data_IF_835466019368
#
_entry.id   IF_835466019368
#
_cell.length_a   1.000
_cell.length_b   1.000
_cell.length_c   1.000
_cell.angle_alpha   90.00
_cell.angle_beta   90.00
_cell.angle_gamma   90.00
#
_symmetry.space_group_name_H-M   'P 1'
#
loop_
_entity.id
_entity.type
_entity.pdbx_description
1 polymer ?
#
# COMPACT_ATOMS: atom_id res chain seq x y z
N UNK A 1 32.35 9.87 7.09
CA UNK A 1 31.37 10.43 5.61
C UNK A 1 30.00 9.80 6.08
N UNK A 2 29.25 10.76 6.92
CA UNK A 2 28.19 9.94 7.56
C UNK A 2 26.94 10.27 6.76
N UNK A 3 26.85 9.52 5.78
CA UNK A 3 25.36 8.98 4.96
C UNK A 3 24.12 9.09 5.76
N UNK A 4 23.63 10.18 6.34
CA UNK A 4 22.23 9.96 6.94
C UNK A 4 21.18 9.52 5.71
N UNK A 5 20.80 8.31 5.87
CA UNK A 5 19.39 8.19 5.43
C UNK A 5 18.54 8.81 6.49
N UNK A 6 18.02 9.52 5.93
CA UNK A 6 17.08 10.11 6.89
C UNK A 6 15.63 9.60 6.82
N UNK A 7 15.01 8.98 7.96
CA UNK A 7 13.73 7.80 7.67
C UNK A 7 12.84 8.63 6.95
N UNK A 8 12.89 8.09 5.85
CA UNK A 8 11.61 8.26 4.24
C UNK A 8 11.24 6.87 4.17
N UNK A 9 11.96 5.90 3.68
CA UNK A 9 12.01 4.97 3.31
C UNK A 9 11.52 3.39 4.05
N UNK A 10 10.88 3.91 5.01
CA UNK A 10 10.66 2.74 6.19
C UNK A 10 8.56 2.77 6.53
N UNK A 11 8.48 3.60 5.69
CA UNK A 11 6.48 3.75 5.47
C UNK A 11 6.25 3.61 4.01
N UNK A 12 6.07 2.52 3.54
CA UNK A 12 4.59 1.92 3.45
C UNK A 12 5.25 2.10 1.54
N UNK A 13 6.03 1.84 0.79
CA UNK A 13 5.93 1.63 -0.62
C UNK A 13 6.76 0.78 -1.20
N UNK A 14 6.75 -0.79 -0.75
CA UNK A 14 7.75 -1.43 -1.20
C UNK A 14 7.07 -2.17 -2.51
N UNK A 15 5.64 -2.24 -2.33
CA UNK A 15 4.78 -3.16 -3.13
C UNK A 15 5.07 -4.39 -3.28
N UNK A 16 5.50 -5.01 -2.07
CA UNK A 16 5.39 -6.94 -1.91
C UNK A 16 4.24 -6.38 -0.73
N UNK A 17 3.92 -8.19 -1.49
CA UNK A 17 2.73 -8.75 -0.43
C UNK A 17 2.99 -9.95 -0.07
N UNK A 18 2.67 -10.02 1.09
CA UNK A 18 2.83 -11.04 1.94
C UNK A 18 1.90 -12.28 1.80
N UNK A 19 2.29 -13.27 1.95
CA UNK A 19 1.21 -14.31 2.13
C UNK A 19 2.07 -16.18 2.26
N UNK A 20 1.06 -16.68 2.05
CA UNK A 20 1.15 -18.06 2.62
C UNK A 20 1.00 -18.99 1.14
N UNK A 21 1.97 -20.33 0.80
CA UNK A 21 1.71 -21.68 0.05
C UNK A 21 1.93 -22.37 0.79
N UNK A 22 1.22 -23.32 1.45
CA UNK A 22 1.37 -24.54 2.23
C UNK A 22 1.90 -23.45 3.43
N UNK A 23 3.13 -24.25 4.08
CA UNK A 23 3.51 -24.27 6.00
C UNK A 23 4.51 -22.93 5.58
N UNK A 24 4.74 -22.12 4.16
CA UNK A 24 5.71 -20.96 3.80
C UNK A 24 5.07 -19.89 3.31
N UNK A 25 5.78 -19.15 4.45
CA UNK A 25 5.55 -17.90 3.97
C UNK A 25 6.33 -17.33 2.65
N UNK A 26 5.82 -16.27 2.00
CA UNK A 26 6.44 -15.77 0.49
C UNK A 26 5.87 -14.15 0.53
N UNK A 27 6.85 -13.97 -0.34
CA UNK A 27 6.85 -12.44 -0.72
C UNK A 27 6.68 -12.68 -1.73
N UNK A 28 5.45 -11.74 -2.47
CA UNK A 28 5.22 -11.14 -4.25
C UNK A 28 5.16 -10.17 -4.12
N UNK A 29 5.26 -9.56 -5.78
CA UNK A 29 5.27 -8.00 -6.15
C UNK A 29 3.69 -7.79 -5.84
N UNK A 30 3.38 -6.82 -5.74
CA UNK A 30 1.86 -5.88 -5.70
C UNK A 30 1.43 -5.82 -7.05
N UNK A 31 2.02 -5.80 -8.04
CA UNK A 31 2.07 -5.17 -9.47
C UNK A 31 1.59 -7.27 -10.09
N UNK A 32 0.38 -6.72 -11.24
CA UNK A 32 -0.09 -7.75 -11.55
C UNK A 32 -0.28 -7.17 -13.36
N UNK A 33 0.44 -8.05 -13.69
CA UNK A 33 0.19 -7.83 -15.52
C UNK A 33 -1.59 -8.35 -15.78
N UNK A 34 -2.25 -7.85 -16.31
CA UNK A 34 -3.52 -8.03 -16.58
C UNK A 34 -3.94 -7.87 -18.07
N UNK A 35 -4.18 -8.84 -18.73
CA UNK A 35 -5.07 -8.87 -20.43
C UNK A 35 -6.04 -7.99 -20.40
N UNK A 36 -6.15 -6.73 -20.44
CA UNK A 36 -7.83 -6.35 -20.74
C UNK A 36 -7.69 -6.41 -22.35
N UNK A 37 -9.06 -6.61 -22.88
CA UNK A 37 -9.73 -7.19 -24.19
C UNK A 37 -9.24 -5.64 -24.59
N UNK A 38 -8.48 -5.70 -26.13
CA UNK A 38 -8.03 -4.99 -26.44
C UNK A 38 -9.00 -3.98 -27.48
N UNK A 39 -10.24 -4.43 -26.74
CA UNK A 39 -11.01 -2.77 -27.37
C UNK A 39 -10.44 -1.38 -26.29
N UNK A 40 -10.11 -1.73 -25.07
CA UNK A 40 -10.07 -1.20 -23.69
C UNK A 40 -8.51 -0.44 -23.98
N UNK A 41 -9.03 0.70 -23.54
CA UNK A 41 -7.25 1.46 -23.74
C UNK A 41 -6.48 1.02 -22.39
N UNK A 42 -5.29 1.33 -22.75
CA UNK A 42 -4.31 0.81 -21.55
C UNK A 42 -4.48 1.21 -20.09
N UNK A 43 -4.92 0.92 -19.20
CA UNK A 43 -5.34 1.33 -17.45
C UNK A 43 -4.54 0.48 -16.87
N UNK A 44 -4.32 1.43 -16.07
CA UNK A 44 -3.63 0.79 -14.39
C UNK A 44 -4.96 0.61 -13.21
N UNK A 45 -4.87 -0.40 -12.65
CA UNK A 45 -6.02 -0.45 -11.75
C UNK A 45 -4.97 -0.46 -10.27
N UNK A 46 -5.86 0.40 -9.64
CA UNK A 46 -5.48 0.75 -8.57
C UNK A 46 -5.66 -0.04 -7.25
N UNK A 47 -5.06 -1.02 -6.87
CA UNK A 47 -5.58 -1.99 -5.72
C UNK A 47 -5.45 -2.03 -4.28
N UNK A 48 -5.30 -2.72 -3.88
CA UNK A 48 -5.13 -2.93 -2.22
C UNK A 48 -3.71 -1.98 -2.12
N UNK A 49 -2.64 -2.38 -2.54
CA UNK A 49 -0.97 -1.89 -2.39
C UNK A 49 -1.11 -0.11 -2.54
N UNK A 50 -2.14 0.10 -3.37
CA UNK A 50 -2.12 1.54 -3.50
C UNK A 50 -2.92 2.51 -2.45
N UNK A 51 -4.23 1.95 -2.01
CA UNK A 51 -5.57 1.93 -1.51
C UNK A 51 -5.22 1.99 0.43
N UNK A 52 -4.33 1.43 0.60
CA UNK A 52 -3.29 1.27 2.10
C UNK A 52 -2.96 2.83 1.98
N UNK A 53 -2.20 2.96 1.43
CA UNK A 53 -1.42 4.31 1.82
C UNK A 53 -2.30 5.55 1.38
N UNK A 54 -2.93 5.78 0.32
CA UNK A 54 -4.13 6.65 0.17
C UNK A 54 -5.23 6.43 0.71
N UNK A 55 -5.38 7.09 1.68
CA UNK A 55 -7.83 7.35 1.85
C UNK A 55 -7.98 8.03 0.58
N UNK A 56 -8.67 7.52 0.08
CA UNK A 56 -9.52 7.65 -1.39
C UNK A 56 -10.78 8.52 -1.25
N UNK A 57 -11.52 9.49 -1.77
CA UNK A 57 -12.26 10.13 -2.07
C UNK A 57 -13.25 10.03 -3.16
N UNK A 58 -14.19 9.28 -3.46
CA UNK A 58 -15.38 9.39 -4.86
C UNK A 58 -16.45 10.40 -4.98
N UNK A 59 -15.90 11.56 -5.31
CA UNK A 59 -17.31 12.63 -5.51
C UNK A 59 -17.83 12.16 -6.84
N UNK A 60 -18.98 11.60 -6.68
CA UNK A 60 -19.50 11.75 -7.40
C UNK A 60 -21.08 13.25 -7.82
N UNK A 61 -20.81 14.14 -7.13
CA UNK A 61 -21.21 15.20 -7.06
C UNK A 61 -20.64 16.29 -7.88
N UNK A 62 -18.88 15.97 -8.34
CA UNK A 62 -18.68 16.55 -9.75
C UNK A 62 -17.39 15.75 -10.16
N UNK A 63 -17.91 14.28 -10.35
CA UNK A 63 -17.47 13.40 -11.02
C UNK A 63 -15.70 13.30 -11.28
N UNK A 64 -15.64 12.72 -9.82
CA UNK A 64 -13.82 13.08 -9.28
C UNK A 64 -13.18 12.34 -8.48
N UNK A 65 -12.12 12.22 -8.42
CA UNK A 65 -11.32 11.03 -7.84
C UNK A 65 -10.64 11.80 -6.56
N UNK A 66 -10.59 11.97 -4.99
CA UNK A 66 -9.04 12.83 -4.20
C UNK A 66 -8.65 11.54 -3.67
N UNK A 67 -7.34 11.98 -3.60
CA UNK A 67 -6.29 11.13 -2.59
C UNK A 67 -5.68 12.15 -1.62
N UNK A 68 -5.46 11.42 -0.19
CA UNK A 68 -4.83 12.15 0.59
C UNK A 68 -4.25 10.67 1.61
N UNK A 69 -2.90 11.25 2.06
CA UNK A 69 -2.25 10.02 3.19
C UNK A 69 -3.15 9.77 3.71
N UNK A 70 -3.08 8.45 4.34
CA UNK A 70 -3.69 7.54 5.33
C UNK A 70 -3.29 7.41 6.22
N UNK A 71 -3.65 7.75 7.94
CA UNK A 71 -3.65 7.39 9.21
C UNK A 71 -3.21 5.89 9.14
N UNK A 72 -1.30 5.49 9.69
CA UNK A 72 -1.66 4.58 9.82
C UNK A 72 -1.02 4.33 11.08
N UNK A 73 -2.27 3.96 11.95
CA UNK A 73 -1.81 3.99 13.72
C UNK A 73 -0.49 2.81 13.58
N UNK A 74 1.00 3.25 14.10
CA UNK A 74 1.84 2.39 14.38
C UNK A 74 1.14 1.64 15.84
N UNK A 75 1.30 0.35 16.54
CA UNK A 75 1.10 0.21 17.39
C UNK A 75 1.85 -0.01 18.58
N UNK A 76 2.84 1.39 18.32
CA UNK A 76 3.64 1.79 19.24
C UNK A 76 2.99 2.46 20.40
N UNK A 77 2.10 3.10 20.07
CA UNK A 77 1.21 3.77 21.37
C UNK A 77 0.35 3.45 22.16
N UNK A 78 0.56 2.04 21.92
CA UNK A 78 -0.77 1.49 23.18
C UNK A 78 0.25 0.47 24.20
N UNK A 79 1.86 0.42 23.73
CA UNK A 79 2.66 -0.49 24.79
C UNK A 79 3.18 0.36 25.81
N UNK A 80 2.14 1.01 26.78
CA UNK A 80 2.57 1.56 27.76
C UNK A 80 2.69 -0.20 28.28
N UNK A 81 3.31 -0.63 28.43
CA UNK A 81 3.86 -1.66 29.80
C UNK A 81 3.22 -3.24 29.34
N UNK A 82 3.18 -4.14 28.89
CA UNK A 82 3.16 -5.30 29.35
C UNK A 82 4.66 -6.06 29.05
N UNK A 83 5.13 -6.15 30.50
CA UNK A 83 6.31 -6.66 30.69
C UNK A 83 6.19 -8.66 30.38
N UNK A 84 6.22 -9.20 29.40
CA UNK A 84 7.24 -10.79 29.94
C UNK A 84 7.84 -11.21 28.51
#
# INVERSE_FOLDING_TARGET
>A
MDGGVDGWTEGAMDGWMEGWMGDREICFSGFQANDLPSSVDPLWILGDVFLSEFYSIYDRGQDRVGFAKARHTRYTEMDGGMDR
#
